data_IF_550154615533
#
_entry.id   IF_550154615533
#
_cell.length_a   1.000
_cell.length_b   1.000
_cell.length_c   1.000
_cell.angle_alpha   90.00
_cell.angle_beta   90.00
_cell.angle_gamma   90.00
#
_symmetry.space_group_name_H-M   'P 1'
#
loop_
_entity.id
_entity.type
_entity.pdbx_description
1 polymer ?
#
# COMPACT_ATOMS: atom_id res chain seq x y z
N UNK A 1 4.02 56.66 72.25
CA UNK A 1 5.17 55.97 72.77
C UNK A 1 5.01 54.31 72.48
N UNK A 2 6.20 53.90 71.85
CA UNK A 2 6.56 53.25 70.92
C UNK A 2 6.43 51.64 71.75
N UNK A 3 5.88 50.78 70.97
CA UNK A 3 5.79 49.28 71.01
C UNK A 3 6.18 48.40 69.55
N UNK A 4 7.52 47.83 69.59
CA UNK A 4 7.71 47.57 68.67
C UNK A 4 6.92 46.21 67.81
N UNK A 5 6.60 46.26 66.78
CA UNK A 5 6.32 44.94 66.32
C UNK A 5 7.24 43.88 66.12
N UNK A 6 7.33 42.91 66.03
CA UNK A 6 8.52 41.91 65.75
C UNK A 6 7.96 41.59 64.23
N UNK A 7 9.15 41.30 63.48
CA UNK A 7 9.04 40.73 61.84
C UNK A 7 8.26 39.42 61.90
N UNK A 8 7.69 38.71 61.26
CA UNK A 8 6.93 38.05 60.44
C UNK A 8 8.00 37.32 59.43
N UNK A 9 8.77 35.85 59.45
CA UNK A 9 9.88 35.27 58.47
C UNK A 9 8.72 35.44 57.28
N UNK A 10 9.24 35.35 56.04
CA UNK A 10 8.60 35.47 55.00
C UNK A 10 8.00 33.66 54.62
N UNK A 11 7.85 33.49 53.57
CA UNK A 11 7.13 31.78 53.11
C UNK A 11 7.80 30.98 52.83
N UNK A 12 8.37 29.50 52.61
CA UNK A 12 9.73 29.08 51.70
C UNK A 12 9.07 29.04 50.33
N UNK A 13 9.97 29.70 49.09
CA UNK A 13 9.63 28.95 47.87
C UNK A 13 10.02 27.60 47.63
N UNK A 14 9.18 26.91 46.96
CA UNK A 14 9.00 25.93 46.26
C UNK A 14 9.90 25.79 45.39
N UNK A 15 11.15 24.96 45.15
CA UNK A 15 12.01 24.69 43.78
C UNK A 15 10.79 24.31 43.09
N UNK A 16 11.42 24.33 41.03
CA UNK A 16 10.99 23.71 40.46
C UNK A 16 11.01 22.60 40.30
N UNK A 17 10.10 21.24 40.33
CA UNK A 17 10.85 20.18 40.24
C UNK A 17 11.36 19.78 38.68
N UNK A 18 12.14 19.35 38.60
CA UNK A 18 13.09 18.55 37.82
C UNK A 18 11.91 17.85 36.38
N UNK A 19 11.65 18.50 35.12
CA UNK A 19 11.01 17.12 34.10
C UNK A 19 11.68 15.53 34.30
N UNK A 20 10.74 15.07 34.74
CA UNK A 20 11.00 13.27 35.11
C UNK A 20 11.33 12.62 33.04
N UNK A 21 12.80 13.16 32.78
CA UNK A 21 12.63 12.08 31.96
C UNK A 21 12.16 10.56 31.90
N UNK A 22 11.56 10.33 31.52
CA UNK A 22 10.09 8.91 30.68
C UNK A 22 11.65 8.26 29.85
N UNK A 23 12.18 7.05 30.40
CA UNK A 23 13.05 6.45 30.00
C UNK A 23 11.81 5.46 29.08
N UNK A 24 11.63 5.78 28.16
CA UNK A 24 10.81 4.75 27.15
C UNK A 24 11.01 3.41 27.05
N UNK A 25 10.53 2.50 27.39
CA UNK A 25 10.47 0.90 27.86
C UNK A 25 10.78 0.65 26.48
N UNK A 26 12.35 -0.12 26.14
CA UNK A 26 12.17 -0.45 24.95
C UNK A 26 11.67 -2.23 25.03
N UNK A 27 10.55 -2.31 24.11
CA UNK A 27 9.86 -3.94 24.31
C UNK A 27 11.36 -4.29 23.41
N UNK A 28 11.94 -5.29 23.66
CA UNK A 28 13.16 -6.25 23.09
C UNK A 28 12.52 -6.40 21.31
N UNK A 29 13.54 -5.98 20.56
CA UNK A 29 13.34 -6.73 19.27
C UNK A 29 13.49 -7.89 18.82
N UNK A 30 12.25 -9.02 18.92
CA UNK A 30 12.56 -10.53 19.03
C UNK A 30 13.28 -10.91 17.58
N UNK A 31 12.78 -10.27 16.64
CA UNK A 31 13.86 -10.51 15.15
C UNK A 31 14.41 -9.21 14.40
N UNK A 32 15.54 -9.45 13.69
CA UNK A 32 16.27 -8.43 13.22
C UNK A 32 15.96 -8.66 11.69
N UNK A 33 16.23 -7.31 11.07
CA UNK A 33 15.50 -7.47 9.63
C UNK A 33 16.82 -8.56 8.51
N UNK A 34 17.70 -8.72 9.01
CA UNK A 34 19.06 -9.82 8.87
C UNK A 34 18.99 -11.25 8.89
N UNK A 35 17.69 -10.94 10.45
CA UNK A 35 17.64 -12.74 10.20
C UNK A 35 15.93 -13.40 9.66
N UNK A 36 15.45 -12.13 9.53
CA UNK A 36 14.21 -12.47 8.42
C UNK A 36 14.87 -12.49 6.98
N UNK A 37 15.47 -12.00 6.44
CA UNK A 37 16.58 -12.05 5.19
C UNK A 37 16.82 -13.43 5.20
N UNK A 38 17.31 -13.71 6.12
CA UNK A 38 17.98 -14.90 6.23
C UNK A 38 17.23 -16.60 5.81
N UNK A 39 16.00 -16.05 6.47
CA UNK A 39 15.00 -16.69 6.51
C UNK A 39 14.28 -16.97 5.17
N UNK A 40 13.97 -15.80 5.02
CA UNK A 40 13.38 -15.54 3.23
C UNK A 40 14.11 -16.72 2.39
N UNK A 41 15.55 -16.22 2.14
CA UNK A 41 16.75 -16.32 1.33
C UNK A 41 16.49 -18.25 1.31
N UNK A 42 16.58 -18.83 2.58
CA UNK A 42 16.23 -20.08 3.02
C UNK A 42 14.92 -20.74 2.36
N UNK A 43 14.07 -19.98 2.25
CA UNK A 43 12.76 -20.08 1.53
C UNK A 43 12.73 -20.02 0.06
N UNK A 44 14.02 -19.52 -0.64
CA UNK A 44 13.64 -19.04 -2.27
C UNK A 44 13.89 -20.54 -2.68
N UNK A 45 13.13 -20.30 -4.10
CA UNK A 45 13.13 -21.49 -4.74
C UNK A 45 13.47 -20.48 -6.16
N UNK A 46 14.41 -21.35 -6.83
CA UNK A 46 15.10 -21.22 -8.62
C UNK A 46 13.58 -20.99 -9.16
N UNK A 47 12.93 -21.87 -9.27
CA UNK A 47 11.74 -21.82 -10.49
C UNK A 47 11.38 -20.96 -10.24
N UNK A 48 10.68 -20.60 -9.38
CA UNK A 48 9.49 -19.21 -8.74
C UNK A 48 11.09 -17.64 -8.92
N UNK A 49 12.00 -17.90 -8.57
CA UNK A 49 13.13 -16.93 -9.03
C UNK A 49 12.97 -16.76 -10.85
N UNK A 50 13.04 -17.74 -11.52
CA UNK A 50 13.21 -17.85 -13.13
C UNK A 50 11.46 -17.07 -13.28
N UNK A 51 10.38 -17.51 -13.55
CA UNK A 51 9.35 -17.06 -13.38
C UNK A 51 9.40 -15.44 -13.22
N UNK A 52 9.55 -15.23 -12.18
CA UNK A 52 9.98 -13.88 -11.92
C UNK A 52 10.70 -12.71 -12.28
N UNK A 53 11.38 -13.15 -12.81
CA UNK A 53 12.44 -12.50 -13.86
C UNK A 53 11.87 -12.39 -15.44
N UNK A 54 11.05 -13.53 -15.68
CA UNK A 54 10.09 -12.89 -16.62
C UNK A 54 8.94 -12.01 -16.77
N UNK A 55 8.99 -11.61 -15.32
CA UNK A 55 7.65 -10.74 -15.15
C UNK A 55 8.68 -9.36 -14.82
N UNK A 56 9.25 -9.43 -15.10
CA UNK A 56 10.61 -7.91 -14.61
C UNK A 56 10.99 -7.75 -13.18
N UNK A 57 11.19 -8.90 -12.75
CA UNK A 57 11.68 -8.75 -11.44
C UNK A 57 13.40 -8.83 -11.85
N UNK A 58 14.38 -8.45 -11.06
CA UNK A 58 15.40 -7.89 -10.89
C UNK A 58 16.49 -8.36 -10.19
N UNK A 59 17.59 -8.96 -9.54
CA UNK A 59 18.55 -9.18 -8.83
C UNK A 59 18.74 -7.99 -7.63
N UNK A 60 19.14 -7.73 -6.24
CA UNK A 60 18.98 -8.90 -5.39
C UNK A 60 17.59 -9.68 -5.28
N UNK A 61 17.45 -11.23 -5.42
CA UNK A 61 16.01 -11.29 -5.05
C UNK A 61 16.18 -13.08 -4.54
N UNK A 62 15.22 -13.96 -3.85
CA UNK A 62 15.67 -14.98 -3.73
C UNK A 62 14.00 -15.77 -4.39
N UNK A 63 12.86 -15.44 -4.79
CA UNK A 63 12.24 -15.84 -5.27
C UNK A 63 11.23 -17.11 -4.25
N UNK A 64 11.23 -16.58 -2.66
CA UNK A 64 10.24 -16.50 -2.17
C UNK A 64 8.75 -17.18 -2.32
N UNK A 65 8.26 -17.66 -2.39
CA UNK A 65 6.46 -17.94 -2.63
C UNK A 65 5.80 -17.30 -1.68
N UNK A 66 4.65 -16.43 -1.96
CA UNK A 66 4.02 -15.88 -0.87
C UNK A 66 3.09 -16.60 0.09
N UNK A 67 3.05 -17.55 -0.26
CA UNK A 67 2.00 -18.39 0.94
C UNK A 67 3.70 -19.15 2.04
N UNK A 68 4.87 -19.23 1.54
CA UNK A 68 5.83 -19.63 2.51
C UNK A 68 6.38 -18.18 3.07
N UNK A 69 5.79 -17.01 2.82
CA UNK A 69 5.77 -16.16 4.09
C UNK A 69 4.36 -15.67 5.04
N UNK A 70 3.33 -16.44 4.87
CA UNK A 70 2.37 -16.44 5.48
C UNK A 70 2.72 -16.47 7.07
N UNK A 71 3.60 -17.89 7.55
CA UNK A 71 4.36 -18.08 8.58
C UNK A 71 4.86 -16.64 9.23
N UNK A 72 5.84 -16.30 8.91
CA UNK A 72 6.48 -14.77 8.91
C UNK A 72 5.49 -13.94 9.62
N UNK A 73 4.39 -13.62 8.23
CA UNK A 73 3.64 -12.50 8.16
C UNK A 73 2.78 -12.44 9.87
N UNK A 74 2.43 -13.86 9.72
CA UNK A 74 1.63 -13.78 11.48
C UNK A 74 2.14 -14.53 12.44
N UNK A 75 3.56 -14.27 12.48
CA UNK A 75 4.64 -14.71 13.45
C UNK A 75 4.70 -13.00 13.89
N UNK A 76 4.87 -11.88 13.38
CA UNK A 76 5.80 -10.74 13.53
C UNK A 76 4.36 -9.46 13.47
N UNK A 77 3.05 -9.98 12.77
CA UNK A 77 1.58 -9.39 12.35
C UNK A 77 2.58 -8.22 12.01
N UNK A 78 2.46 -6.95 12.63
CA UNK A 78 3.06 -5.21 12.14
C UNK A 78 3.69 -4.80 12.83
N UNK A 79 4.82 -4.79 12.53
CA UNK A 79 5.78 -3.88 13.08
C UNK A 79 6.59 -2.63 11.89
N UNK A 80 6.48 -1.20 12.63
CA UNK A 80 6.95 -0.11 11.15
C UNK A 80 7.99 -0.38 11.27
N UNK A 81 9.31 -0.11 12.21
CA UNK A 81 10.38 -0.20 11.92
C UNK A 81 11.05 -1.36 11.66
N UNK A 82 10.56 -2.66 11.21
CA UNK A 82 10.98 -4.06 10.70
C UNK A 82 10.93 -3.95 9.34
N UNK A 83 9.52 -3.15 9.13
CA UNK A 83 9.30 -2.88 7.70
C UNK A 83 10.02 -1.84 7.06
N UNK A 84 10.21 -0.60 7.72
CA UNK A 84 11.16 0.31 6.99
C UNK A 84 12.70 -0.30 7.00
N UNK A 85 13.10 -0.93 7.69
CA UNK A 85 14.26 -2.02 8.19
C UNK A 85 14.28 -3.00 6.55
N UNK A 86 13.09 -3.64 6.81
CA UNK A 86 13.30 -4.92 5.30
C UNK A 86 13.49 -3.97 4.00
N UNK A 87 12.21 -3.08 4.04
CA UNK A 87 12.44 -2.45 2.69
C UNK A 87 13.38 -2.00 2.20
N UNK A 88 14.44 -1.05 3.09
CA UNK A 88 15.52 -0.34 3.04
C UNK A 88 16.69 -1.76 2.43
N UNK A 89 16.53 -2.55 2.52
CA UNK A 89 17.46 -3.91 2.05
C UNK A 89 17.30 -3.71 0.48
N UNK A 90 16.21 -3.39 -0.32
CA UNK A 90 16.51 -3.39 -1.60
C UNK A 90 15.97 -4.89 -2.00
N UNK A 91 16.04 -6.08 -1.55
CA UNK A 91 15.63 -7.42 -1.31
C UNK A 91 14.11 -7.40 -2.01
N UNK A 92 14.10 -7.62 -3.05
CA UNK A 92 12.59 -7.77 -3.38
C UNK A 92 11.62 -8.98 -2.69
N UNK A 93 11.87 -9.65 -2.10
CA UNK A 93 11.01 -10.74 -1.67
C UNK A 93 10.62 -10.16 -0.08
N UNK A 94 11.95 -8.94 0.66
CA UNK A 94 11.83 -8.92 2.13
C UNK A 94 11.04 -7.31 1.96
N UNK A 95 11.56 -6.51 0.92
CA UNK A 95 10.35 -5.40 0.19
C UNK A 95 9.06 -6.19 0.52
N UNK A 96 8.67 -6.96 -0.71
CA UNK A 96 7.08 -7.43 -0.12
C UNK A 96 6.54 -7.35 0.72
N UNK A 97 7.48 -8.52 1.62
CA UNK A 97 7.25 -8.66 3.22
C UNK A 97 6.87 -7.46 3.60
N UNK A 98 7.51 -6.62 4.01
CA UNK A 98 7.56 -5.27 4.30
C UNK A 98 6.04 -4.65 4.02
N UNK A 99 5.80 -5.00 2.92
CA UNK A 99 4.21 -4.73 2.46
C UNK A 99 3.23 -4.92 3.68
N UNK A 100 3.38 -6.41 3.90
CA UNK A 100 2.61 -7.11 4.37
C UNK A 100 2.50 -6.95 6.02
N UNK A 101 3.63 -6.54 7.14
CA UNK A 101 4.06 -6.13 8.20
C UNK A 101 3.90 -4.79 8.50
N UNK A 102 3.95 -4.11 7.14
CA UNK A 102 3.97 -2.69 8.37
C UNK A 102 2.82 -1.97 8.61
N UNK A 103 3.04 -1.33 9.68
CA UNK A 103 1.97 -0.43 10.39
C UNK A 103 1.40 0.70 9.21
N UNK A 104 0.73 0.72 8.55
CA UNK A 104 0.38 1.62 7.55
C UNK A 104 -0.20 2.88 8.51
N UNK A 105 -0.68 2.75 9.91
CA UNK A 105 -0.95 4.11 10.44
C UNK A 105 0.49 5.23 11.10
N UNK A 106 1.18 4.15 11.01
CA UNK A 106 2.95 5.26 11.02
C UNK A 106 3.38 5.69 10.25
N UNK A 107 2.87 5.33 9.22
CA UNK A 107 3.71 5.89 7.98
C UNK A 107 3.32 6.77 7.71
N UNK A 108 4.24 7.41 7.10
CA UNK A 108 4.71 8.84 6.92
C UNK A 108 4.34 9.18 5.32
N UNK A 109 4.11 10.58 4.88
CA UNK A 109 4.20 10.61 3.06
C UNK A 109 5.52 10.72 2.98
N UNK A 110 6.37 10.84 3.39
CA UNK A 110 7.86 10.79 3.09
C UNK A 110 7.79 9.36 2.92
N UNK A 111 8.36 8.45 3.99
CA UNK A 111 8.21 7.15 4.04
C UNK A 111 7.46 6.39 2.62
N UNK A 112 6.56 6.58 1.98
CA UNK A 112 5.46 6.07 0.95
C UNK A 112 6.13 6.72 0.19
N UNK A 113 6.91 8.08 -0.33
CA UNK A 113 7.41 8.59 -0.97
C UNK A 113 9.15 7.56 -1.43
N UNK A 114 9.48 7.31 -0.26
CA UNK A 114 10.48 6.70 -0.30
C UNK A 114 10.53 4.92 -0.62
N UNK A 115 9.25 4.51 -0.42
CA UNK A 115 9.45 3.00 -1.13
C UNK A 115 9.21 3.19 -2.06
N UNK A 116 8.22 3.92 -2.93
CA UNK A 116 7.51 4.06 -4.27
C UNK A 116 8.96 4.64 -4.93
N UNK A 117 10.05 5.30 -4.48
CA UNK A 117 10.99 5.60 -5.32
C UNK A 117 12.08 4.17 -5.52
N UNK A 118 12.29 3.27 -4.13
CA UNK A 118 12.43 2.29 -4.44
C UNK A 118 11.82 0.80 -5.26
N UNK A 119 10.59 1.25 -5.36
CA UNK A 119 9.86 0.18 -5.89
C UNK A 119 10.49 0.18 -7.56
N UNK A 120 11.20 -0.74 -7.90
CA UNK A 120 11.67 -1.24 -9.26
C UNK A 120 11.40 -1.90 -10.12
N UNK A 121 9.89 -2.52 -9.90
CA UNK A 121 9.32 -3.31 -10.26
C UNK A 121 7.71 -3.85 -9.51
N UNK A 122 6.68 -4.07 -10.71
CA UNK A 122 5.47 -3.94 -10.68
C UNK A 122 4.61 -4.85 -9.36
N UNK A 123 5.57 -5.98 -8.35
CA UNK A 123 5.36 -6.36 -7.12
C UNK A 123 5.35 -5.33 -6.09
N UNK A 124 6.34 -4.82 -6.43
CA UNK A 124 6.28 -3.48 -5.32
C UNK A 124 5.47 -1.95 -5.86
N UNK A 125 5.71 -1.96 -7.11
CA UNK A 125 4.61 -0.31 -7.33
C UNK A 125 2.95 -0.66 -7.24
N UNK A 126 2.74 -2.00 -7.58
CA UNK A 126 1.22 -2.38 -8.09
C UNK A 126 0.76 -2.92 -6.75
N UNK A 127 1.50 -3.27 -6.06
CA UNK A 127 1.25 -4.25 -4.54
C UNK A 127 1.70 -3.61 -3.54
N UNK A 128 2.94 -3.46 -3.03
CA UNK A 128 3.64 -3.67 -2.31
C UNK A 128 3.20 -1.87 -1.07
N UNK A 129 3.83 -1.21 -2.24
CA UNK A 129 3.62 0.31 -1.69
C UNK A 129 1.80 0.37 -1.87
N UNK A 130 1.36 0.45 -2.80
CA UNK A 130 -0.30 0.49 -3.00
C UNK A 130 -1.25 0.09 -1.69
N UNK A 131 -0.58 -0.81 -1.06
CA UNK A 131 -1.12 -1.61 -0.15
C UNK A 131 -1.06 -0.82 1.44
N UNK A 132 -0.10 -0.48 1.73
CA UNK A 132 0.24 0.20 2.64
C UNK A 132 -0.52 1.44 2.37
N UNK A 133 -0.09 2.54 1.33
CA UNK A 133 -1.01 3.82 1.02
C UNK A 133 -2.27 4.01 1.19
N UNK A 134 -3.10 3.06 0.68
CA UNK A 134 -4.86 2.47 0.74
C UNK A 134 -5.45 2.61 1.99
N UNK A 135 -4.28 1.75 3.07
CA UNK A 135 -4.60 1.30 4.22
C UNK A 135 -4.39 2.50 5.32
N UNK A 136 -3.48 3.10 4.77
CA UNK A 136 -3.19 4.12 5.80
C UNK A 136 -3.88 5.83 5.58
N UNK A 137 -3.39 6.68 6.45
CA UNK A 137 -4.14 8.28 6.24
C UNK A 137 -4.13 8.93 5.04
N UNK A 138 -3.03 8.80 4.48
CA UNK A 138 -2.35 9.29 3.11
C UNK A 138 -2.64 9.21 1.31
N UNK A 139 -3.09 7.89 1.72
CA UNK A 139 -3.54 7.22 0.52
C UNK A 139 -4.18 7.95 -0.75
N UNK A 140 -5.39 8.57 -0.47
CA UNK A 140 -6.14 9.47 -1.23
C UNK A 140 -5.41 10.64 -1.64
N UNK A 141 -4.30 11.32 -1.17
CA UNK A 141 -3.63 12.50 -1.44
C UNK A 141 -2.44 12.11 -1.94
N UNK A 142 -1.77 11.33 -1.78
CA UNK A 142 -0.67 10.42 -2.27
C UNK A 142 -0.89 9.59 -4.18
N UNK A 143 -2.34 9.03 -3.88
CA UNK A 143 -2.53 8.64 -5.18
C UNK A 143 -2.74 9.78 -5.85
N UNK A 144 -3.77 10.35 -6.11
CA UNK A 144 -4.11 12.09 -6.34
C UNK A 144 -2.75 12.32 -7.29
N UNK A 145 -1.96 12.74 -6.32
CA UNK A 145 -0.61 12.70 -6.86
C UNK A 145 0.34 12.23 -7.64
N UNK A 146 0.23 10.69 -7.51
CA UNK A 146 0.86 9.68 -8.18
C UNK A 146 0.51 9.52 -9.22
N UNK A 147 -1.06 10.03 -10.08
CA UNK A 147 -1.53 9.14 -11.44
C UNK A 147 -1.09 10.49 -12.59
N UNK A 148 -0.43 11.57 -11.58
CA UNK A 148 -0.14 13.04 -12.59
C UNK A 148 1.18 12.69 -13.13
N UNK A 149 1.98 11.83 -12.36
CA UNK A 149 3.41 11.52 -12.67
C UNK A 149 4.12 10.86 -14.31
N UNK A 150 4.63 11.30 -14.72
CA UNK A 150 5.02 10.93 -16.11
C UNK A 150 6.02 9.79 -16.23
N UNK A 151 6.64 9.12 -14.72
CA UNK A 151 6.95 8.14 -14.10
C UNK A 151 5.91 7.03 -14.18
N UNK A 152 6.17 6.04 -15.26
CA UNK A 152 4.91 4.65 -15.64
C UNK A 152 5.13 4.08 -13.96
N UNK A 153 5.93 3.91 -13.64
CA UNK A 153 5.82 3.09 -12.05
C UNK A 153 4.76 3.74 -11.44
N UNK A 154 5.18 5.38 -10.81
CA UNK A 154 4.85 5.94 -10.45
C UNK A 154 2.93 6.54 -10.39
N UNK A 155 2.59 6.33 -11.67
CA UNK A 155 1.68 6.79 -12.03
C UNK A 155 0.43 5.64 -11.83
N UNK A 156 1.22 4.06 -12.50
CA UNK A 156 0.37 2.88 -11.55
C UNK A 156 0.72 2.65 -10.43
N UNK A 157 1.84 3.18 -9.56
CA UNK A 157 1.05 3.05 -8.38
C UNK A 157 -0.04 3.99 -7.61
N UNK A 158 -0.19 5.16 -8.16
CA UNK A 158 -1.42 5.93 -8.23
C UNK A 158 -2.31 5.31 -7.76
N UNK A 159 -2.93 4.73 -9.32
CA UNK A 159 -3.98 3.90 -9.85
C UNK A 159 -4.34 2.62 -9.27
N UNK A 160 -3.28 2.13 -8.58
CA UNK A 160 -3.69 0.98 -8.05
C UNK A 160 -3.72 1.18 -6.74
N UNK A 161 -3.51 2.29 -6.26
CA UNK A 161 -3.72 3.15 -4.55
C UNK A 161 -5.34 3.06 -4.37
N UNK A 162 -5.81 4.00 -5.11
CA UNK A 162 -6.96 4.37 -6.03
C UNK A 162 -7.81 2.96 -5.73
N UNK A 163 -7.45 2.12 -6.27
CA UNK A 163 -8.19 0.55 -7.06
C UNK A 163 -8.37 -0.13 -5.59
N UNK A 164 -7.15 0.06 -4.44
CA UNK A 164 -7.12 -0.19 -3.10
C UNK A 164 -8.34 0.60 -2.06
N UNK A 165 -7.80 1.43 -2.26
CA UNK A 165 -8.94 2.58 -1.30
C UNK A 165 -10.35 2.09 -1.35
N UNK A 166 -11.07 2.37 -2.72
CA UNK A 166 -12.10 1.71 -3.11
C UNK A 166 -12.66 0.61 -2.51
N UNK A 167 -11.39 -0.42 -2.29
CA UNK A 167 -11.98 -1.80 -2.18
C UNK A 167 -12.07 -2.14 -1.05
N UNK A 168 -11.61 -1.24 -0.18
CA UNK A 168 -11.39 -1.35 2.01
C UNK A 168 -11.75 -0.13 1.99
N UNK A 169 -11.79 0.84 2.06
CA UNK A 169 -12.73 2.13 2.83
C UNK A 169 -14.02 1.95 2.55
N UNK A 170 -14.93 2.15 4.03
CA UNK A 170 -16.21 2.42 3.89
C UNK A 170 -17.04 3.34 2.74
N UNK A 171 -17.98 3.29 2.18
CA UNK A 171 -18.33 3.87 1.19
C UNK A 171 -18.61 5.45 1.96
N UNK A 172 -18.89 5.78 3.19
CA UNK A 172 -19.20 7.05 4.01
C UNK A 172 -17.62 7.75 3.45
N UNK A 173 -16.80 6.92 3.64
CA UNK A 173 -15.40 7.93 3.65
C UNK A 173 -14.82 8.28 2.02
N UNK A 174 -15.42 7.51 0.88
CA UNK A 174 -15.15 7.55 -0.21
C UNK A 174 -16.30 8.95 -1.07
N UNK A 175 -14.84 9.54 -1.62
CA UNK A 175 -15.34 11.06 -2.71
C UNK A 175 -16.10 10.06 -3.80
N UNK A 176 -17.16 9.66 -4.34
CA UNK A 176 -17.81 9.12 -5.18
C UNK A 176 -17.67 9.97 -6.67
N UNK A 177 -18.06 11.53 -6.16
CA UNK A 177 -18.02 12.39 -7.30
C UNK A 177 -16.44 12.12 -8.20
N UNK A 178 -15.67 11.83 -7.21
CA UNK A 178 -13.98 12.07 -7.78
C UNK A 178 -13.51 10.82 -8.61
N UNK A 179 -14.09 9.82 -7.53
CA UNK A 179 -13.57 8.33 -8.34
C UNK A 179 -14.70 8.00 -9.74
N UNK A 180 -15.82 9.29 -9.60
CA UNK A 180 -16.31 9.05 -11.46
C UNK A 180 -16.15 10.06 -12.41
N UNK A 181 -15.41 10.83 -11.76
CA UNK A 181 -14.42 11.97 -12.15
C UNK A 181 -13.15 10.92 -13.11
N UNK A 182 -12.55 10.49 -12.44
CA UNK A 182 -11.57 9.40 -12.57
C UNK A 182 -11.58 7.97 -13.39
N UNK A 183 -12.95 7.66 -13.71
CA UNK A 183 -13.53 6.79 -14.30
C UNK A 183 -13.41 7.44 -15.54
N UNK A 184 -13.85 8.17 -15.78
CA UNK A 184 -14.43 9.03 -17.12
C UNK A 184 -12.76 9.55 -17.86
N UNK A 185 -12.24 10.30 -16.68
CA UNK A 185 -10.42 9.70 -17.41
C UNK A 185 -10.13 8.73 -17.90
N UNK A 186 -9.84 7.25 -17.29
CA UNK A 186 -9.77 6.33 -17.69
C UNK A 186 -10.48 6.00 -18.76
N UNK A 187 -11.49 6.16 -19.28
CA UNK A 187 -12.68 5.74 -20.67
C UNK A 187 -12.01 6.46 -21.55
N UNK A 188 -11.13 7.74 -21.59
CA UNK A 188 -10.87 8.78 -21.96
C UNK A 188 -9.68 8.14 -22.80
N UNK A 189 -8.28 8.21 -21.53
CA UNK A 189 -7.02 7.91 -22.07
C UNK A 189 -6.38 6.75 -21.86
N UNK A 190 -7.01 5.74 -21.33
CA UNK A 190 -6.36 4.41 -20.86
C UNK A 190 -5.88 3.78 -22.12
N UNK A 191 -6.18 3.42 -23.23
CA UNK A 191 -5.53 3.22 -24.31
C UNK A 191 -4.32 4.00 -25.02
N UNK A 192 -3.69 5.14 -24.38
CA UNK A 192 -2.97 6.07 -25.11
C UNK A 192 -1.74 6.10 -23.81
N UNK A 193 -2.23 5.03 -22.58
CA UNK A 193 -1.37 5.22 -21.50
C UNK A 193 0.07 4.04 -21.71
N UNK A 194 0.96 4.68 -20.71
CA UNK A 194 2.20 3.05 -20.64
C UNK A 194 1.65 2.06 -20.27
N UNK A 195 2.39 1.02 -20.62
CA UNK A 195 1.68 -0.05 -20.28
C UNK A 195 1.18 -0.72 -18.92
N UNK A 196 2.13 -0.56 -17.82
CA UNK A 196 1.84 -0.88 -16.62
C UNK A 196 0.65 0.11 -16.20
N UNK A 197 0.91 1.37 -16.79
CA UNK A 197 -0.82 2.26 -16.57
C UNK A 197 -2.29 1.91 -16.85
N UNK A 198 -2.07 1.27 -18.51
CA UNK A 198 -3.21 0.64 -18.17
C UNK A 198 -3.62 -0.50 -17.82
N UNK A 199 -2.93 -1.36 -17.62
CA UNK A 199 -3.22 -2.47 -15.83
C UNK A 199 -3.61 -2.04 -15.17
N UNK A 200 -3.07 -1.17 -14.53
CA UNK A 200 -3.79 -0.39 -13.16
C UNK A 200 -4.99 0.52 -13.52
N UNK A 201 -4.81 1.57 -14.53
CA UNK A 201 -6.30 1.51 -15.04
C UNK A 201 -7.16 0.86 -15.29
N UNK A 202 -6.89 -0.53 -15.67
CA UNK A 202 -8.37 -1.52 -15.97
C UNK A 202 -8.53 -1.85 -14.41
N UNK A 203 -7.60 -2.41 -13.69
CA UNK A 203 -7.90 -2.75 -12.08
C UNK A 203 -8.70 -1.77 -11.77
N UNK A 204 -8.72 -0.67 -11.67
CA UNK A 204 -9.28 0.28 -11.29
C UNK A 204 -10.98 0.49 -11.70
N UNK A 205 -11.15 -0.03 -12.97
CA UNK A 205 -12.30 0.28 -13.39
C UNK A 205 -13.23 -0.96 -12.85
N UNK A 206 -12.49 -1.92 -12.86
CA UNK A 206 -12.63 -3.15 -12.24
C UNK A 206 -13.32 -3.27 -10.56
N UNK A 207 -12.54 -2.25 -9.98
CA UNK A 207 -12.57 -2.01 -8.19
C UNK A 207 -13.99 -1.05 -8.03
N UNK A 208 -13.85 -0.22 -8.82
CA UNK A 208 -14.84 0.27 -8.83
C UNK A 208 -16.04 0.12 -9.06
N UNK A 209 -15.97 -0.96 -9.65
CA UNK A 209 -17.95 -1.18 -10.58
C UNK A 209 -17.54 -2.74 -9.61
N UNK A 210 -16.63 -3.72 -8.86
CA UNK A 210 -17.00 -4.59 -7.86
C UNK A 210 -16.92 -4.10 -7.03
N UNK A 211 -16.40 -3.07 -5.91
CA UNK A 211 -16.79 -2.82 -4.70
C UNK A 211 -17.05 -1.58 -4.21
N UNK A 212 -17.89 -0.99 -5.14
CA UNK A 212 -18.72 0.06 -5.06
C UNK A 212 -20.14 -0.13 -5.28
N UNK A 213 -21.10 -0.23 -5.10
CA UNK A 213 -22.78 0.00 -5.67
C UNK A 213 -23.13 0.65 -6.12
N UNK A 214 -22.82 1.83 -5.48
CA UNK A 214 -22.68 3.66 -6.32
C UNK A 214 -21.89 3.32 -7.56
N UNK A 215 -21.20 2.90 -7.87
CA UNK A 215 -20.49 3.11 -9.25
C UNK A 215 -20.73 1.84 -9.96
N UNK A 216 -21.37 0.69 -9.89
CA UNK A 216 -21.00 -0.29 -10.51
C UNK A 216 -21.66 -0.44 -11.87
N UNK A 217 -22.64 0.20 -12.04
CA UNK A 217 -23.52 0.48 -13.41
C UNK A 217 -22.48 1.42 -14.56
N UNK A 218 -22.17 2.75 -13.67
CA UNK A 218 -21.61 3.39 -14.92
C UNK A 218 -19.85 2.47 -14.87
N UNK A 219 -19.04 2.19 -14.07
CA UNK A 219 -18.18 1.21 -14.13
C UNK A 219 -18.27 0.64 -15.22
N UNK A 220 -19.28 -0.64 -14.79
CA UNK A 220 -19.85 -1.40 -15.81
C UNK A 220 -19.57 -0.83 -17.61
N UNK A 221 -20.94 0.47 -17.72
CA UNK A 221 -20.88 1.11 -19.20
C UNK A 221 -19.57 1.44 -19.61
N UNK A 222 -18.65 1.96 -18.93
CA UNK A 222 -17.65 2.69 -19.18
C UNK A 222 -16.20 1.56 -19.43
N UNK A 223 -16.28 0.10 -19.05
CA UNK A 223 -15.47 -0.66 -19.61
C UNK A 223 -16.04 -1.58 -20.45
N UNK A 224 -17.36 -1.60 -20.64
CA UNK A 224 -17.57 -2.25 -22.12
C UNK A 224 -17.32 -1.02 -23.34
N UNK A 225 -17.25 0.09 -22.82
CA UNK A 225 -16.62 1.47 -23.51
C UNK A 225 -15.05 1.47 -24.31
N UNK A 226 -14.75 1.07 -23.38
CA UNK A 226 -13.08 0.90 -23.21
C UNK A 226 -13.07 -0.14 -24.32
N UNK A 227 -13.36 -1.48 -24.22
CA UNK A 227 -13.36 -2.88 -24.76
C UNK A 227 -12.10 -3.13 -23.69
N UNK A 228 -11.55 -4.18 -25.18
CA UNK A 228 -10.09 -5.00 -24.55
C UNK A 228 -9.05 -4.03 -23.93
N UNK A 229 -8.49 -4.41 -23.04
CA UNK A 229 -6.87 -3.29 -22.95
C UNK A 229 -5.65 -4.62 -23.04
N UNK A 230 -5.00 -4.20 -23.93
CA UNK A 230 -3.52 -4.97 -24.32
C UNK A 230 -2.80 -4.58 -23.56
N UNK A 231 -2.08 -5.35 -22.37
CA UNK A 231 -1.03 -5.52 -21.54
C UNK A 231 0.16 -6.60 -21.78
N UNK A 232 1.35 -5.99 -22.05
CA UNK A 232 2.58 -6.74 -22.43
C UNK A 232 2.81 -7.09 -20.84
N UNK A 233 2.94 -8.31 -20.60
CA UNK A 233 2.93 -8.93 -19.32
C UNK A 233 4.71 -9.64 -19.16
N UNK A 234 5.38 -10.04 -20.19
CA UNK A 234 6.53 -10.10 -20.35
C UNK A 234 6.53 -11.19 -20.66
N UNK A 235 7.73 -12.27 -20.93
CA UNK A 235 7.90 -13.65 -21.36
C UNK A 235 6.60 -14.13 -20.46
N UNK A 236 5.50 -14.35 -20.61
CA UNK A 236 4.17 -15.21 -19.47
C UNK A 236 3.23 -15.44 -20.58
N UNK A 237 2.14 -16.54 -19.90
CA UNK A 237 1.17 -16.68 -20.55
C UNK A 237 -0.20 -15.75 -19.96
N UNK A 238 -0.01 -14.52 -18.59
CA UNK A 238 -0.67 -13.70 -17.62
C UNK A 238 -1.42 -13.04 -18.97
N UNK A 239 -2.75 -12.76 -18.68
CA UNK A 239 -3.62 -12.36 -19.68
C UNK A 239 -4.30 -11.10 -18.89
N UNK A 240 -4.58 -9.92 -19.37
CA UNK A 240 -5.40 -8.76 -18.82
C UNK A 240 -6.78 -8.93 -18.76
N UNK A 241 -7.22 -9.40 -17.46
CA UNK A 241 -8.44 -9.43 -17.50
C UNK A 241 -9.53 -8.68 -18.39
N UNK A 242 -10.31 -8.95 -19.02
CA UNK A 242 -11.42 -7.94 -19.55
C UNK A 242 -12.28 -7.90 -18.79
N UNK A 243 -12.42 -6.36 -18.31
CA UNK A 243 -13.63 -5.23 -17.20
C UNK A 243 -14.32 -6.03 -16.83
N UNK A 244 -15.78 -5.34 -17.96
CA UNK A 244 -16.53 -6.21 -18.09
C UNK A 244 -17.01 -7.56 -17.70
N UNK A 245 -16.72 -8.59 -18.02
CA UNK A 245 -16.77 -9.96 -17.77
C UNK A 245 -16.36 -10.08 -16.81
N UNK A 246 -15.24 -9.29 -15.67
CA UNK A 246 -14.62 -9.99 -14.42
C UNK A 246 -15.54 -8.65 -13.55
N UNK A 247 -16.26 -7.96 -13.70
CA UNK A 247 -17.44 -7.35 -12.49
C UNK A 247 -18.63 -8.05 -12.77
N UNK A 248 -19.38 -8.35 -13.96
CA UNK A 248 -20.15 -9.65 -13.88
C UNK A 248 -20.07 -10.71 -13.61
N UNK A 249 -19.19 -11.29 -13.32
CA UNK A 249 -18.78 -12.45 -12.70
C UNK A 249 -18.41 -11.75 -11.33
N UNK A 250 -18.21 -10.84 -10.70
CA UNK A 250 -18.23 -10.36 -9.54
C UNK A 250 -20.25 -10.13 -9.06
N UNK A 251 -20.68 -9.83 -10.03
CA UNK A 251 -22.10 -10.33 -9.70
C UNK A 251 -22.50 -11.51 -9.41
N UNK A 252 -22.37 -11.92 -10.49
CA UNK A 252 -22.69 -13.95 -10.65
C UNK A 252 -22.24 -14.38 -9.09
N UNK A 253 -20.97 -13.92 -8.55
CA UNK A 253 -21.00 -14.29 -7.36
C UNK A 253 -21.28 -14.08 -6.16
N UNK A 254 -22.44 -12.61 -5.86
CA UNK A 254 -22.88 -11.85 -5.09
C UNK A 254 -21.94 -11.16 -4.30
N UNK A 255 -20.98 -10.54 -4.87
CA UNK A 255 -19.44 -9.91 -4.03
C UNK A 255 -19.91 -9.16 -4.58
N UNK A 256 -20.69 -7.94 -5.54
CA UNK A 256 -20.70 -6.09 -6.03
C UNK A 256 -20.98 -5.55 -4.15
N UNK A 257 -20.16 -4.82 -3.86
CA UNK A 257 -19.82 -3.62 -3.03
C UNK A 257 -19.24 -4.40 -1.63
N UNK A 258 -19.04 -5.47 -2.29
CA UNK A 258 -18.29 -6.19 -0.47
C UNK A 258 -17.42 -5.70 -0.56
N UNK A 259 -16.81 -4.49 0.38
CA UNK A 259 -15.45 -4.42 1.11
C UNK A 259 -14.60 -6.38 1.49
N UNK A 260 -13.48 -5.25 0.92
CA UNK A 260 -12.50 -6.41 1.32
C UNK A 260 -11.65 -5.77 3.22
N UNK A 261 -11.28 -6.94 4.07
CA UNK A 261 -10.77 -6.50 5.13
C UNK A 261 -9.20 -6.03 4.82
N UNK A 262 -8.78 -6.42 3.97
CA UNK A 262 -7.73 -5.61 3.92
C UNK A 262 -7.17 -5.68 2.09
N UNK A 263 -6.51 -4.96 1.88
CA UNK A 263 -5.64 -5.01 0.53
C UNK A 263 -4.31 -6.05 0.24
N UNK A 264 -4.18 -6.42 1.12
CA UNK A 264 -2.78 -7.23 1.44
C UNK A 264 -2.81 -8.83 1.24
N UNK A 265 -2.10 -9.57 0.40
CA UNK A 265 -2.40 -10.85 0.19
C UNK A 265 -2.59 -11.74 1.21
#
# INVERSE_FOLDING_TARGET
MKKKAVPKSPPKKSSPKKPAVTKGVGAKRTESAAAIVEELRKLGSQSTKNTLMKHGAREPFFGTKIQDMKPIQKRIKKDYQLALDLYATGISDAMYLAGLIADEMQMTKADLETWLKGAYWYMLSEYTVPWVAAEGPHGWALALKWIESKDEKTAAAGWTTLSNLIAVKPDDELDFAAFLKLLQRVQKTIHQQPNRVRAAMNMFVISCGGYSQPLTEKAQAIAKAIGIVEVDMGDTSCKTPFAPEYIAKMHARGTLGKKKKTCRC
#
